data_IF_067876308334
#
_entry.id   IF_067876308334
#
_cell.length_a   1.000
_cell.length_b   1.000
_cell.length_c   1.000
_cell.angle_alpha   90.00
_cell.angle_beta   90.00
_cell.angle_gamma   90.00
#
_symmetry.space_group_name_H-M   'P 1'
#
loop_
_entity.id
_entity.type
_entity.pdbx_description
1 polymer ?
#
# COMPACT_ATOMS: atom_id res chain seq x y z
N UNK A 1 6.77 -5.36 -9.08
CA UNK A 1 5.75 -4.17 -8.55
C UNK A 1 7.30 -3.17 -8.51
N UNK A 2 7.26 -2.27 -9.52
CA UNK A 2 8.02 -0.60 -9.05
C UNK A 2 7.92 0.13 -8.11
N UNK A 3 8.99 0.50 -7.18
CA UNK A 3 9.31 1.49 -6.30
C UNK A 3 8.45 2.74 -6.55
N UNK A 4 7.69 2.70 -7.79
CA UNK A 4 6.96 4.14 -7.96
C UNK A 4 6.31 4.83 -6.53
N UNK A 5 6.27 5.80 -6.30
CA UNK A 5 5.70 5.97 -5.13
C UNK A 5 3.93 5.85 -5.25
N UNK A 6 3.66 5.32 -4.22
CA UNK A 6 2.33 4.65 -3.98
C UNK A 6 1.27 6.11 -2.95
N UNK A 7 0.94 6.81 -3.87
CA UNK A 7 0.28 7.91 -3.94
C UNK A 7 -1.58 7.92 -3.97
N UNK A 8 -2.38 8.00 -3.22
CA UNK A 8 -3.57 7.92 -3.74
C UNK A 8 -3.93 6.61 -4.19
N UNK A 9 -4.30 6.49 -5.52
CA UNK A 9 -4.58 5.80 -6.62
C UNK A 9 -3.79 4.41 -6.85
N UNK A 10 -2.76 4.42 -6.78
CA UNK A 10 -1.70 3.57 -6.90
C UNK A 10 -1.01 2.74 -5.65
N UNK A 11 -1.58 3.71 -4.53
CA UNK A 11 -1.52 2.80 -3.12
C UNK A 11 -2.83 1.52 -3.27
N UNK A 12 -4.12 2.20 -3.84
CA UNK A 12 -4.94 1.45 -3.53
C UNK A 12 -5.05 -0.09 -3.95
N UNK A 13 -4.40 0.33 -5.62
CA UNK A 13 -4.06 -0.52 -6.32
C UNK A 13 -2.98 -1.68 -6.28
N UNK A 14 -1.90 -1.04 -5.17
CA UNK A 14 -1.21 -2.10 -4.90
C UNK A 14 -1.30 -2.49 -3.91
N UNK A 15 -2.05 -1.72 -2.36
CA UNK A 15 -2.80 -2.67 -2.17
C UNK A 15 -3.38 -3.65 -2.31
N UNK A 16 -4.46 -3.88 -3.28
CA UNK A 16 -5.75 -4.75 -3.70
C UNK A 16 -4.70 -5.92 -4.66
N UNK A 17 -3.96 -5.45 -4.91
CA UNK A 17 -2.75 -6.34 -5.52
C UNK A 17 -1.98 -7.12 -4.43
N UNK A 18 -1.79 -6.89 -3.52
CA UNK A 18 -0.99 -7.41 -2.70
C UNK A 18 -2.07 -8.26 -1.30
N UNK A 19 -3.29 -7.68 -1.08
CA UNK A 19 -4.53 -8.15 -0.41
C UNK A 19 -5.21 -9.44 -1.37
N UNK A 20 -5.60 -9.06 -2.20
CA UNK A 20 -6.70 -10.10 -2.72
C UNK A 20 -7.70 -9.94 -2.31
N UNK A 21 -8.22 -11.08 -1.76
CA UNK A 21 -9.43 -11.66 -1.25
C UNK A 21 -9.04 -11.46 0.25
N UNK A 22 -8.29 -11.43 0.80
CA UNK A 22 -7.80 -10.63 2.44
C UNK A 22 -8.51 -9.50 2.52
N UNK A 23 -8.69 -8.27 1.51
CA UNK A 23 -9.12 -7.07 1.61
C UNK A 23 -7.81 -6.47 2.68
N UNK A 24 -8.26 -4.69 2.60
CA UNK A 24 -7.19 -4.42 3.39
C UNK A 24 -7.94 -3.02 3.89
N UNK A 25 -7.11 -2.80 4.56
CA UNK A 25 -7.60 -1.59 5.72
C UNK A 25 -6.43 -0.37 4.34
N UNK A 26 -7.48 1.22 4.67
CA UNK A 26 -6.90 1.88 3.56
C UNK A 26 -7.35 3.21 4.73
N UNK A 27 -6.16 3.77 5.72
CA UNK A 27 -6.03 4.37 6.67
C UNK A 27 -5.07 6.05 5.74
N UNK A 28 -5.22 6.67 5.04
CA UNK A 28 -4.31 7.47 4.42
C UNK A 28 -2.89 8.32 5.57
N UNK A 29 -3.26 8.17 6.46
CA UNK A 29 -2.65 9.19 7.64
C UNK A 29 -1.41 8.46 7.11
N UNK A 30 -0.93 7.28 7.80
CA UNK A 30 -0.39 6.22 8.08
C UNK A 30 0.55 5.55 6.78
N UNK A 31 0.08 5.24 6.00
CA UNK A 31 0.02 4.91 4.62
C UNK A 31 0.95 5.64 3.28
N UNK A 32 0.25 6.72 3.50
CA UNK A 32 0.77 7.75 2.93
C UNK A 32 1.93 8.72 2.91
N UNK A 33 2.38 8.62 4.44
CA UNK A 33 3.43 8.66 4.84
C UNK A 33 4.84 7.57 5.12
N UNK A 34 4.55 6.73 4.76
CA UNK A 34 5.11 5.38 4.93
C UNK A 34 5.38 4.80 3.22
N UNK A 35 4.53 4.88 2.48
CA UNK A 35 4.69 4.55 0.53
C UNK A 35 4.43 5.15 -0.19
N UNK A 36 4.20 6.74 0.25
CA UNK A 36 3.87 7.82 -0.56
C UNK A 36 5.38 8.41 -0.70
N UNK A 37 5.86 9.12 0.42
CA UNK A 37 7.14 9.61 0.53
C UNK A 37 8.30 8.89 0.81
N UNK A 38 8.17 7.50 1.51
CA UNK A 38 8.93 6.38 1.08
C UNK A 38 8.30 5.24 0.35
N UNK A 39 9.24 4.87 -0.61
CA UNK A 39 8.69 3.82 -1.46
C UNK A 39 8.50 2.13 -0.96
N UNK A 40 7.30 1.68 -0.46
CA UNK A 40 6.96 0.51 0.69
C UNK A 40 7.84 -0.85 -0.58
N UNK A 41 7.98 -2.00 0.65
CA UNK A 41 7.82 -3.14 -0.44
C UNK A 41 6.82 -3.91 0.05
N UNK A 42 6.55 -5.44 -0.92
CA UNK A 42 5.57 -5.81 -0.95
C UNK A 42 5.36 -6.05 0.65
N UNK A 43 6.26 -6.71 1.73
CA UNK A 43 5.82 -7.01 3.00
C UNK A 43 5.42 -5.93 3.88
N UNK A 44 5.90 -4.68 3.35
CA UNK A 44 5.14 -3.60 4.42
C UNK A 44 3.82 -3.10 3.77
N UNK A 45 3.27 -3.09 2.57
CA UNK A 45 1.81 -3.42 2.18
C UNK A 45 1.06 -4.19 2.57
N UNK A 46 2.03 -5.70 3.03
CA UNK A 46 1.04 -6.83 4.24
C UNK A 46 0.35 -6.78 5.16
N UNK A 47 1.15 -5.58 5.95
CA UNK A 47 0.94 -5.38 7.38
C UNK A 47 -0.07 -4.50 7.09
N UNK A 48 -0.61 -4.26 5.44
CA UNK A 48 -2.27 -3.24 5.77
C UNK A 48 -3.29 -4.58 5.34
N UNK A 49 -2.90 -5.46 4.90
CA UNK A 49 -4.10 -6.75 4.10
C UNK A 49 -4.63 -6.63 5.90
N UNK A 50 -6.10 -7.43 5.66
CA UNK A 50 -6.76 -7.76 7.32
C UNK A 50 -6.57 -9.30 7.40
#
# INVERSE_FOLDING_TARGET
ISSQHLCGSHLVEALNLVCGDRGFFYNPRGIVEQCCHRPCSIFELENYCN
#
